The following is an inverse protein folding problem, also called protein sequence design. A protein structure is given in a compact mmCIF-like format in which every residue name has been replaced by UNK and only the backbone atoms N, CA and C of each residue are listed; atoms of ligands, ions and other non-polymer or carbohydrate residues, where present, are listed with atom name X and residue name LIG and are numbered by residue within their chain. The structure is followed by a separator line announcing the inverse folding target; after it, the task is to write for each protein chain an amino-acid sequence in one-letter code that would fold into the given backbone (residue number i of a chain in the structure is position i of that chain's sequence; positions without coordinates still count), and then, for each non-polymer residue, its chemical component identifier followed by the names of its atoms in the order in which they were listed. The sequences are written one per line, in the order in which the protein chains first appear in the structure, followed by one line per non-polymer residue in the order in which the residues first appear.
data_IF_235526814158
#
_entry.id   IF_235526814158
#
_cell.length_a   1.000
_cell.length_b   1.000
_cell.length_c   1.000
_cell.angle_alpha   90.00
_cell.angle_beta   90.00
_cell.angle_gamma   90.00
#
_symmetry.space_group_name_H-M   'P 1'
#
loop_
_entity.id
_entity.type
_entity.pdbx_description
1 polymer ?
#
# COMPACT_ATOMS: atom_id res chain seq x y z
N UNK A 1 15.79 5.36 -9.71
CA UNK A 1 16.45 4.77 -8.51
C UNK A 1 14.75 4.23 -7.71
N UNK A 2 15.13 2.75 -7.29
CA UNK A 2 14.13 2.02 -6.83
C UNK A 2 14.23 2.59 -5.23
N UNK A 3 13.49 3.03 -4.48
CA UNK A 3 13.30 3.09 -3.39
C UNK A 3 12.45 1.73 -2.85
N UNK A 4 13.19 1.31 -2.18
CA UNK A 4 12.74 0.17 -1.10
C UNK A 4 12.54 0.45 0.17
N UNK A 5 11.65 -0.02 0.95
CA UNK A 5 11.04 0.09 2.39
C UNK A 5 9.93 -0.80 3.22
N UNK A 6 10.84 -1.11 4.11
CA UNK A 6 9.52 -1.76 5.15
C UNK A 6 9.56 -1.47 6.50
N UNK A 7 7.97 -1.24 6.82
CA UNK A 7 8.24 -1.14 8.50
C UNK A 7 7.39 -2.03 8.89
N UNK A 8 7.43 -2.40 10.10
CA UNK A 8 6.54 -3.63 10.66
C UNK A 8 6.54 -3.32 12.37
N UNK A 9 5.47 -3.68 12.95
CA UNK A 9 4.85 -3.83 13.90
C UNK A 9 4.54 -5.15 15.27
N UNK A 10 5.22 -5.17 16.24
CA UNK A 10 5.21 -6.50 16.40
C UNK A 10 3.55 -6.75 17.18
N UNK A 11 2.61 -5.50 17.65
CA UNK A 11 1.71 -5.51 18.05
C UNK A 11 1.33 -4.21 17.74
N UNK A 12 -0.40 -4.28 17.87
CA UNK A 12 -1.07 -3.18 17.67
C UNK A 12 -0.63 -1.60 18.89
N UNK A 13 -0.74 -2.20 19.90
CA UNK A 13 0.22 -1.09 21.25
C UNK A 13 1.61 -0.47 20.84
N UNK A 14 2.26 -1.40 19.91
CA UNK A 14 3.42 -0.40 19.89
C UNK A 14 3.36 0.37 18.43
N UNK A 15 4.38 0.84 18.15
CA UNK A 15 4.91 1.79 16.84
C UNK A 15 5.26 1.30 15.89
N UNK A 16 4.86 1.49 14.81
CA UNK A 16 5.67 1.15 13.38
C UNK A 16 7.46 1.26 13.19
N UNK A 17 7.96 0.31 12.81
CA UNK A 17 9.18 0.41 13.00
C UNK A 17 9.99 0.26 11.96
N UNK A 18 11.16 0.96 11.55
CA UNK A 18 12.00 0.45 10.33
C UNK A 18 12.33 -1.09 10.55
N UNK A 19 11.73 -1.89 9.32
CA UNK A 19 12.21 -3.29 9.12
C UNK A 19 13.69 -3.27 8.13
N UNK A 20 13.99 -2.76 7.68
CA UNK A 20 15.10 -2.62 6.54
C UNK A 20 16.00 -2.39 7.40
N UNK A 21 16.40 -2.14 8.89
CA UNK A 21 17.76 -2.34 9.86
C UNK A 21 18.04 -0.59 9.50
N UNK A 22 17.97 0.18 9.74
CA UNK A 22 18.48 1.58 9.13
C UNK A 22 18.25 2.13 10.15
N UNK A 23 17.33 1.42 11.05
CA UNK A 23 16.51 2.46 12.43
C UNK A 23 16.05 3.90 12.14
N UNK A 24 15.75 3.87 11.22
CA UNK A 24 15.07 5.01 10.82
C UNK A 24 13.80 5.74 11.31
N UNK A 25 13.51 6.92 12.27
CA UNK A 25 12.21 6.92 12.35
C UNK A 25 11.02 6.66 11.59
N UNK A 26 9.74 6.18 12.23
CA UNK A 26 8.87 6.05 11.40
C UNK A 26 8.02 7.41 11.76
N UNK A 27 7.29 7.78 10.40
CA UNK A 27 6.51 9.24 10.44
C UNK A 27 5.15 8.61 10.55
N UNK A 28 4.63 8.30 11.74
CA UNK A 28 3.35 7.60 12.20
C UNK A 28 2.17 7.90 11.85
N UNK A 29 1.93 9.22 11.09
CA UNK A 29 1.01 9.62 10.42
C UNK A 29 0.84 9.38 9.13
N UNK A 30 1.82 8.91 8.25
CA UNK A 30 1.96 8.50 6.45
C UNK A 30 1.72 7.28 6.78
N UNK A 31 1.96 6.07 8.13
CA UNK A 31 1.38 4.61 7.66
C UNK A 31 0.11 5.04 8.39
N UNK A 32 -1.08 5.67 9.25
CA UNK A 32 -1.81 5.98 9.34
C UNK A 32 -2.45 6.21 7.91
N UNK A 33 -2.08 7.52 6.94
CA UNK A 33 -2.45 8.23 5.83
C UNK A 33 -3.04 6.75 5.20
N UNK A 34 -1.98 6.01 4.82
CA UNK A 34 -1.66 5.08 3.82
C UNK A 34 -2.61 3.78 4.52
N UNK A 35 -2.84 3.23 5.64
CA UNK A 35 -3.90 2.11 6.14
C UNK A 35 -5.05 2.72 5.32
N UNK A 36 -5.55 4.09 5.91
CA UNK A 36 -6.82 4.27 6.10
C UNK A 36 -7.08 4.36 4.43
N UNK A 37 -6.10 4.84 3.85
CA UNK A 37 -6.68 4.89 1.75
C UNK A 37 -7.18 3.78 1.22
N UNK A 38 -6.18 2.82 2.10
CA UNK A 38 -6.50 1.53 1.84
C UNK A 38 -7.71 1.08 2.09
N UNK A 39 -8.05 0.81 3.30
CA UNK A 39 -9.44 0.52 3.95
C UNK A 39 -10.70 1.46 3.27
N UNK A 40 -10.21 2.92 2.75
CA UNK A 40 -11.08 3.51 2.16
C UNK A 40 -11.24 3.29 0.45
N UNK A 41 -12.04 2.13 0.13
CA UNK A 41 -12.11 2.60 -1.34
C UNK A 41 -12.52 3.06 -2.17
N UNK A 42 -13.58 3.56 -1.34
CA UNK A 42 -14.29 4.54 -2.31
C UNK A 42 -14.06 5.96 -2.65
N UNK A 43 -12.75 5.96 -2.38
CA UNK A 43 -12.42 7.74 -2.97
C UNK A 43 -11.47 6.99 -4.28
N UNK A 44 -11.71 6.10 -5.22
CA UNK A 44 -11.17 5.80 -6.45
C UNK A 44 -12.18 4.86 -7.16
N UNK A 45 -11.73 5.01 -8.11
CA UNK A 45 -13.03 4.73 -9.44
C UNK A 45 -11.99 3.29 -9.73
N UNK A 46 -13.30 2.57 -9.93
CA UNK A 46 -12.89 1.14 -10.26
C UNK A 46 -13.69 0.47 -11.98
N UNK A 47 -12.90 0.05 -12.34
CA UNK A 47 -13.20 -0.66 -13.95
C UNK A 47 -12.67 -2.27 -14.03
N UNK A 48 -13.27 -2.89 -15.26
CA UNK A 48 -13.03 -3.95 -15.35
C UNK A 48 -11.86 -3.72 -16.22
N UNK A 49 -10.67 -5.05 -16.09
CA UNK A 49 -9.02 -5.03 -16.72
C UNK A 49 -9.46 -4.58 -18.22
N UNK A 50 -10.06 -5.38 -18.57
CA UNK A 50 -10.77 -4.87 -20.20
C UNK A 50 -11.08 -3.51 -20.84
N UNK A 51 -11.38 -2.69 -19.56
CA UNK A 51 -11.24 -1.00 -20.14
C UNK A 51 -10.31 -0.97 -20.17
N UNK A 52 -8.52 -1.80 -19.90
CA UNK A 52 -7.19 -0.76 -20.20
C UNK A 52 -6.63 -1.45 -21.30
N UNK A 53 -6.45 -1.06 -22.39
CA UNK A 53 -5.98 -1.33 -23.42
C UNK A 53 -4.00 -1.14 -23.38
N UNK A 54 -3.88 0.07 -22.76
CA UNK A 54 -2.85 0.88 -22.59
C UNK A 54 -1.87 0.45 -21.25
N UNK A 55 -2.21 -0.26 -20.82
CA UNK A 55 -1.70 -0.60 -19.29
C UNK A 55 -0.03 -1.00 -19.55
N UNK A 56 0.82 -0.34 -19.35
CA UNK A 56 2.14 -0.37 -19.20
C UNK A 56 2.81 -1.26 -17.72
N UNK A 57 3.69 -2.45 -18.02
CA UNK A 57 4.13 -3.10 -17.36
C UNK A 57 4.05 -2.38 -15.32
N UNK A 58 3.91 -2.97 -14.24
CA UNK A 58 4.16 -2.53 -12.82
C UNK A 58 5.18 -2.08 -12.72
N UNK A 59 5.53 -0.71 -12.04
CA UNK A 59 6.73 0.14 -11.83
C UNK A 59 6.21 0.42 -10.22
N UNK A 60 5.56 -0.20 -9.58
CA UNK A 60 5.45 -0.11 -7.96
C UNK A 60 4.31 -1.42 -7.37
N UNK A 61 4.91 -2.16 -6.60
CA UNK A 61 3.81 -2.77 -5.53
C UNK A 61 4.19 -2.61 -4.20
N UNK A 62 2.94 -2.20 -3.50
CA UNK A 62 2.26 -2.21 -1.87
C UNK A 62 2.14 -4.21 -1.73
N UNK A 63 3.21 -3.95 -0.58
CA UNK A 63 2.83 -5.31 0.14
C UNK A 63 2.44 -5.25 1.99
N UNK A 64 0.99 -5.61 2.31
CA UNK A 64 0.72 -5.27 3.70
C UNK A 64 0.80 -6.60 4.44
N UNK A 65 1.25 -6.91 5.27
CA UNK A 65 1.26 -8.72 5.69
C UNK A 65 0.65 -8.14 7.35
N UNK A 66 -0.52 -9.11 7.67
CA UNK A 66 -1.20 -8.63 9.02
C UNK A 66 -1.04 -10.07 10.19
N UNK A 67 -1.07 -9.79 11.39
CA UNK A 67 -1.23 -10.72 12.13
C UNK A 67 -2.04 -12.23 12.01
N UNK A 68 -3.21 -11.88 11.31
CA UNK A 68 -4.47 -12.66 11.12
C UNK A 68 -3.77 -13.73 9.60
N UNK A 69 -2.19 -13.84 9.30
CA UNK A 69 -1.86 -14.55 8.06
C UNK A 69 -1.96 -14.05 7.00
N UNK A 70 -2.65 -12.90 6.61
CA UNK A 70 -2.71 -12.74 5.52
C UNK A 70 -2.01 -11.36 4.41
N UNK A 71 -1.67 -12.04 3.37
CA UNK A 71 -0.95 -10.79 2.92
C UNK A 71 -1.60 -10.41 1.71
N UNK A 72 -2.14 -8.74 1.79
CA UNK A 72 -2.33 -8.34 0.72
C UNK A 72 -1.65 -7.00 -0.43
N UNK A 73 -2.26 -7.14 -1.33
CA UNK A 73 -0.99 -6.69 -2.66
C UNK A 73 -1.68 -5.82 -3.41
N UNK A 74 -0.97 -4.68 -3.65
CA UNK A 74 -1.31 -4.03 -5.11
C UNK A 74 -0.33 -3.67 -5.69
N UNK A 75 -0.45 -3.49 -7.25
CA UNK A 75 0.59 -3.79 -7.54
C UNK A 75 -0.01 -2.67 -8.94
N UNK A 76 0.91 -1.75 -9.14
CA UNK A 76 0.92 -0.10 -9.89
C UNK A 76 1.08 -0.32 -10.96
N UNK A 77 0.66 0.27 -12.29
CA UNK A 77 0.85 0.54 -13.56
C UNK A 77 0.18 1.88 -13.76
N UNK A 78 1.27 2.21 -14.75
CA UNK A 78 1.03 3.52 -15.45
C UNK A 78 0.33 3.42 -16.82
N UNK A 79 -0.48 4.29 -17.14
CA UNK A 79 -1.38 4.62 -18.33
C UNK A 79 -0.32 4.69 -19.72
N UNK A 80 0.15 4.75 -20.82
CA UNK A 80 0.72 5.00 -21.55
C UNK A 80 -0.31 6.15 -22.28
N UNK A 81 0.22 7.21 -22.45
CA UNK A 81 -0.27 8.62 -22.54
C UNK A 81 -0.73 9.14 -21.97
N UNK A 82 -1.38 9.00 -20.25
CA UNK A 82 -1.71 9.93 -19.45
C UNK A 82 -1.25 9.53 -18.50
N UNK A 83 0.09 10.61 -17.90
CA UNK A 83 0.56 10.44 -16.61
C UNK A 83 -0.13 11.06 -15.54
N UNK A 84 -1.50 11.12 -15.63
CA UNK A 84 -2.15 12.02 -14.29
C UNK A 84 -3.03 10.64 -13.51
N UNK A 85 -3.36 9.85 -13.93
CA UNK A 85 -3.29 8.66 -13.36
C UNK A 85 -2.68 7.48 -12.81
N UNK A 86 -2.71 7.07 -12.25
CA UNK A 86 -2.05 5.37 -11.68
C UNK A 86 -2.97 4.61 -11.23
N UNK A 87 -2.79 3.37 -12.82
CA UNK A 87 -4.00 1.97 -12.24
C UNK A 87 -3.39 1.05 -11.43
N UNK A 88 -3.40 0.71 -10.56
CA UNK A 88 -3.63 -0.78 -9.75
C UNK A 88 -4.98 -1.92 -9.56
N UNK A 89 -4.30 -3.07 -9.24
CA UNK A 89 -5.17 -4.20 -8.55
C UNK A 89 -4.07 -4.48 -7.78
N UNK A 90 -5.62 -5.58 -6.98
CA UNK A 90 -5.84 -6.00 -5.90
C UNK A 90 -5.29 -7.30 -5.60
N UNK A 91 -4.62 -8.10 -4.98
CA UNK A 91 -4.52 -9.36 -4.60
C UNK A 91 -4.03 -9.50 -3.25
N UNK A 92 -4.92 -11.04 -2.83
CA UNK A 92 -4.37 -11.04 -1.60
C UNK A 92 -4.36 -12.59 -1.25
N UNK A 93 -3.62 -13.21 -0.44
CA UNK A 93 -3.55 -14.37 -0.02
C UNK A 93 -3.39 -14.78 1.71
N UNK A 94 -3.80 -16.10 1.77
CA UNK A 94 -3.10 -16.99 3.09
C UNK A 94 -1.81 -16.93 3.23
N UNK A 95 -0.53 -16.27 3.57
CA UNK A 95 1.05 -16.59 3.48
C UNK A 95 1.21 -17.50 4.66
N UNK A 96 0.43 -17.94 5.92
CA UNK A 96 0.39 -18.34 7.45
C UNK A 96 -1.05 -19.05 7.52
N UNK A 97 -0.85 -20.18 8.19
CA UNK A 97 -1.89 -20.53 8.41
C UNK A 97 -2.68 -19.76 9.66
N UNK A 98 -3.74 -19.50 10.43
CA UNK A 98 -3.48 -18.89 11.55
C UNK A 98 -4.73 -19.50 12.14
N UNK A 99 -4.55 -20.23 13.36
CA UNK A 99 -5.69 -21.02 13.95
C UNK A 99 -6.44 -19.82 15.48
N UNK A 100 -7.21 -19.40 15.11
CA UNK A 100 -7.69 -18.21 16.34
C UNK A 100 -9.66 -18.35 15.93
N UNK A 101 -10.07 -18.55 17.49
CA UNK A 101 -11.77 -18.38 17.12
C UNK A 101 -11.96 -17.14 16.95
N UNK A 102 -13.37 -17.85 15.95
CA UNK A 102 -13.75 -16.69 14.79
C UNK A 102 -12.94 -16.12 13.85
N UNK A 103 -11.99 -17.06 13.85
CA UNK A 103 -11.26 -16.59 12.34
C UNK A 103 -11.66 -17.15 11.15
N UNK A 104 -11.61 -16.70 10.15
CA UNK A 104 -12.09 -16.95 8.43
C UNK A 104 -11.14 -16.23 7.79
N UNK A 105 -10.07 -16.65 7.46
CA UNK A 105 -9.03 -16.29 6.71
C UNK A 105 -9.63 -15.95 5.41
N UNK A 106 -10.08 -17.13 4.58
CA UNK A 106 -11.00 -17.05 3.24
C UNK A 106 -11.94 -15.46 2.98
N UNK A 107 -12.61 -16.24 4.22
CA UNK A 107 -13.63 -14.46 4.38
C UNK A 107 -13.03 -13.27 4.28
N UNK A 108 -12.02 -13.30 4.77
CA UNK A 108 -11.13 -11.97 4.81
C UNK A 108 -10.80 -11.64 3.42
N UNK A 109 -10.25 -12.60 2.89
CA UNK A 109 -9.64 -12.08 1.56
C UNK A 109 -11.08 -12.06 0.81
N UNK A 110 -12.22 -12.95 0.76
CA UNK A 110 -13.22 -12.83 -0.23
C UNK A 110 -13.95 -10.64 0.19
N UNK A 111 -13.65 -10.66 1.45
CA UNK A 111 -13.91 -9.29 1.98
C UNK A 111 -13.36 -7.88 1.18
N UNK A 112 -12.08 -8.68 1.11
CA UNK A 112 -11.06 -7.49 0.15
C UNK A 112 -11.10 -7.95 -0.96
N UNK A 113 -11.39 -8.49 -1.60
CA UNK A 113 -11.63 -8.41 -3.10
C UNK A 113 -12.66 -8.72 -3.40
N UNK A 114 -13.64 -8.22 -2.72
CA UNK A 114 -15.59 -8.37 -3.11
C UNK A 114 -15.76 -7.96 -4.42
N UNK A 115 -14.67 -6.96 -5.44
CA UNK A 115 -15.36 -6.66 -6.55
C UNK A 115 -14.67 -8.06 -7.68
N UNK A 116 -14.08 -8.90 -7.14
CA UNK A 116 -13.18 -9.55 -8.08
C UNK A 116 -11.65 -9.36 -8.73
N UNK A 117 -11.04 -10.18 -8.98
CA UNK A 117 -9.66 -9.71 -9.45
C UNK A 117 -9.71 -9.55 -10.45
N UNK A 118 -10.33 -9.16 -11.37
CA UNK A 118 -10.33 -8.88 -12.47
C UNK A 118 -10.60 -7.44 -12.83
N UNK A 119 -10.51 -7.03 -11.64
CA UNK A 119 -10.84 -5.21 -11.45
C UNK A 119 -9.71 -4.24 -10.90
N UNK A 120 -9.57 -3.30 -11.97
CA UNK A 120 -8.58 -2.23 -11.59
C UNK A 120 -8.79 -1.47 -10.86
N UNK A 121 -8.16 -0.42 -10.14
CA UNK A 121 -8.49 0.51 -9.59
C UNK A 121 -7.66 2.02 -9.87
N UNK A 122 -8.62 2.95 -10.21
CA UNK A 122 -7.89 4.01 -10.46
C UNK A 122 -7.15 5.39 -9.29
N UNK A 123 -6.54 5.97 -9.29
CA UNK A 123 -6.29 6.68 -8.61
C UNK A 123 -5.26 8.28 -8.93
N UNK A 124 -5.30 9.51 -9.24
CA UNK A 124 -4.99 10.48 -9.31
C UNK A 124 -3.10 10.22 -9.09
N UNK A 125 -2.21 10.71 -9.61
CA UNK A 125 -0.96 10.69 -9.82
C UNK A 125 -0.41 11.01 -8.57
N UNK A 126 -0.77 12.34 -8.06
CA UNK A 126 -0.39 13.39 -6.83
C UNK A 126 -0.57 12.63 -5.99
N UNK A 127 -1.74 11.73 -5.56
CA UNK A 127 -2.20 11.04 -4.30
C UNK A 127 -1.17 10.00 -3.88
N UNK A 128 -1.05 8.75 -5.10
CA UNK A 128 -0.14 7.75 -5.35
C UNK A 128 1.19 8.03 -4.62
N UNK A 129 1.83 9.15 -5.09
CA UNK A 129 3.14 9.77 -4.73
C UNK A 129 2.67 10.27 -2.98
N UNK A 130 2.13 10.68 -2.47
CA UNK A 130 1.93 10.66 -1.26
C UNK A 130 1.65 9.81 -0.45
N UNK A 131 0.89 8.71 -1.15
CA UNK A 131 0.49 7.32 -0.23
C UNK A 131 1.95 6.41 -0.66
N UNK A 132 2.81 6.53 -1.48
CA UNK A 132 3.90 5.62 -1.52
C UNK A 132 5.24 6.39 -1.12
N UNK A 133 5.05 7.77 -0.24
CA UNK A 133 6.25 8.07 0.01
C UNK A 133 7.00 7.26 1.64
N UNK A 134 7.90 7.47 1.53
CA UNK A 134 8.69 7.03 2.33
C UNK A 134 7.97 7.39 3.59
N UNK A 135 8.48 6.28 4.49
CA UNK A 135 7.16 6.73 5.69
C UNK A 135 8.18 7.15 7.13
N UNK A 136 9.62 7.66 6.66
CA UNK A 136 9.96 7.87 7.40
C UNK A 136 10.28 9.62 7.66
N UNK A 137 10.86 9.82 9.09
CA UNK A 137 10.80 11.28 9.21
C UNK A 137 11.96 11.29 7.96
N UNK A 138 12.24 12.91 7.96
CA UNK A 138 12.97 13.57 7.18
C UNK A 138 14.46 13.50 8.09
N UNK A 139 15.08 13.29 7.94
CA UNK A 139 16.62 13.58 8.95
C UNK A 139 16.73 15.32 9.28
N UNK A 140 16.15 16.18 10.45
CA UNK A 140 16.50 16.98 11.08
C UNK A 140 17.77 17.49 10.10
N UNK A 141 17.37 18.36 8.93
CA UNK A 141 18.66 19.58 8.21
C UNK A 141 19.01 20.68 9.38
N UNK A 142 19.65 20.39 10.22
CA UNK A 142 20.10 21.91 10.64
C UNK A 142 20.19 22.95 9.33
N UNK A 143 19.40 23.84 9.79
CA UNK A 143 18.86 24.58 8.75
C UNK A 143 19.99 25.53 9.32
N UNK A 144 20.46 25.94 7.97
CA UNK A 144 21.77 26.74 8.17
C UNK A 144 21.32 28.09 8.60
N UNK A 145 22.25 28.13 9.60
CA UNK A 145 22.05 29.56 10.55
C UNK A 145 21.78 30.94 9.78
N UNK A 146 20.57 31.06 9.15
CA UNK A 146 20.41 32.56 8.81
C UNK A 146 20.67 33.24 9.42
N UNK A 147 21.74 33.93 9.45
CA UNK A 147 22.46 35.26 10.15
C UNK A 147 21.97 36.17 9.17
#
# INVERSE_FOLDING_TARGET
GRSQWTVSRPDPSRAFEDASGGLRPVARQNISTLLSALAFRSAVDAFPRSHYKNLEPAFAELIITDAYGLSRKAVFHRLKGDSSKVVFTLDARIYRQVKMPGLDQQKLIDRFLFSGKDVCYEMPMPLFNELTAAPFELPKTKKPHKK
#
